data_IF_893843716526
#
_entry.id   IF_893843716526
#
_cell.length_a   1.000
_cell.length_b   1.000
_cell.length_c   1.000
_cell.angle_alpha   90.00
_cell.angle_beta   90.00
_cell.angle_gamma   90.00
#
_symmetry.space_group_name_H-M   'P 1'
#
loop_
_entity.id
_entity.type
_entity.pdbx_description
1 polymer ?
#
# COMPACT_ATOMS: atom_id res chain seq x y z
N UNK A 1 -15.44 -17.17 -15.19
CA UNK A 1 -13.89 -17.80 -15.55
C UNK A 1 -13.30 -16.48 -14.65
N UNK A 2 -12.37 -16.90 -13.69
CA UNK A 2 -11.88 -15.39 -13.24
C UNK A 2 -10.24 -15.59 -13.64
N UNK A 3 -10.73 -14.41 -14.61
CA UNK A 3 -9.23 -14.54 -14.92
C UNK A 3 -8.08 -13.88 -14.31
N UNK A 4 -7.24 -14.32 -14.81
CA UNK A 4 -5.77 -14.56 -14.23
C UNK A 4 -4.67 -13.04 -14.34
N UNK A 5 -5.59 -11.82 -14.25
CA UNK A 5 -5.22 -10.38 -13.98
C UNK A 5 -4.16 -10.22 -13.04
N UNK A 6 -3.96 -10.99 -11.69
CA UNK A 6 -3.70 -11.40 -10.45
C UNK A 6 -2.25 -11.73 -10.45
N UNK A 7 -1.22 -11.65 -11.52
CA UNK A 7 0.21 -11.87 -11.59
C UNK A 7 0.82 -10.85 -11.44
N UNK A 8 1.08 -9.80 -12.17
CA UNK A 8 1.85 -8.45 -12.33
C UNK A 8 1.82 -7.20 -10.77
N UNK A 9 0.39 -7.28 -10.56
CA UNK A 9 0.40 -6.06 -9.56
C UNK A 9 0.73 -6.65 -7.89
N UNK A 10 0.07 -8.18 -7.84
CA UNK A 10 0.55 -9.12 -6.48
C UNK A 10 2.20 -9.41 -6.70
N UNK A 11 2.44 -9.35 -7.71
CA UNK A 11 4.32 -9.10 -7.39
C UNK A 11 4.76 -7.55 -7.10
N UNK A 12 4.24 -6.56 -7.47
CA UNK A 12 4.68 -5.12 -6.88
C UNK A 12 4.65 -4.89 -5.83
N UNK A 13 3.07 -5.41 -4.72
CA UNK A 13 2.42 -5.38 -3.81
C UNK A 13 3.62 -6.31 -2.81
N UNK A 14 3.82 -7.16 -3.07
CA UNK A 14 5.07 -8.12 -2.62
C UNK A 14 5.73 -7.62 -2.39
N UNK A 15 6.79 -6.56 -3.64
CA UNK A 15 8.11 -5.83 -3.59
C UNK A 15 7.78 -4.53 -2.58
N UNK A 16 6.31 -3.96 -2.71
CA UNK A 16 6.90 -2.34 -1.56
C UNK A 16 5.94 -2.79 -0.11
N UNK A 17 5.79 -3.92 0.20
CA UNK A 17 5.22 -4.45 1.43
C UNK A 17 6.61 -4.91 1.99
N UNK A 18 7.38 -5.22 1.42
CA UNK A 18 9.05 -5.94 2.34
C UNK A 18 9.79 -4.83 2.01
N UNK A 19 9.69 -3.43 1.44
CA UNK A 19 10.44 -2.39 1.77
C UNK A 19 9.60 -1.45 2.79
N UNK A 20 8.40 -1.15 2.93
CA UNK A 20 7.47 -1.00 3.69
C UNK A 20 7.94 -2.00 5.25
N UNK A 21 8.03 -2.76 5.40
CA UNK A 21 7.94 -3.68 6.22
C UNK A 21 9.63 -2.96 7.00
N UNK A 22 11.12 -2.91 6.15
CA UNK A 22 11.53 -2.84 6.95
C UNK A 22 12.08 -1.16 7.05
N UNK A 23 11.14 -0.46 6.27
CA UNK A 23 10.66 0.88 7.09
C UNK A 23 10.31 1.35 7.82
N UNK A 24 9.05 0.09 8.70
CA UNK A 24 8.40 0.62 9.66
C UNK A 24 9.48 -0.27 10.78
N UNK A 25 10.16 -1.17 10.84
CA UNK A 25 11.05 -1.72 11.91
C UNK A 25 12.11 -0.96 11.77
N UNK A 26 12.47 -0.07 11.13
CA UNK A 26 13.59 1.65 11.29
C UNK A 26 13.46 2.25 12.25
N UNK A 27 12.20 2.46 11.92
CA UNK A 27 11.21 3.51 12.82
C UNK A 27 10.43 2.56 14.13
N UNK A 28 11.26 1.36 14.97
CA UNK A 28 10.36 0.91 15.66
C UNK A 28 9.39 -0.03 15.89
N UNK A 29 8.57 0.32 15.11
CA UNK A 29 7.33 -0.65 14.74
C UNK A 29 7.55 -2.23 14.78
N UNK A 30 6.80 -2.78 16.38
CA UNK A 30 7.22 -4.11 16.33
C UNK A 30 6.67 -5.57 14.63
N UNK A 31 7.17 -5.96 14.61
CA UNK A 31 6.49 -7.35 13.31
C UNK A 31 5.02 -7.43 13.40
N UNK A 32 4.64 -7.51 14.38
CA UNK A 32 3.16 -7.97 14.66
C UNK A 32 2.42 -6.64 13.73
N UNK A 33 2.66 -5.25 14.69
CA UNK A 33 2.08 -4.15 14.28
C UNK A 33 2.28 -3.98 12.13
N UNK A 34 3.99 -4.18 12.09
CA UNK A 34 3.90 -3.99 10.73
C UNK A 34 3.11 -5.01 9.79
N UNK A 35 2.98 -6.49 10.19
CA UNK A 35 2.33 -7.44 10.02
C UNK A 35 0.57 -7.20 9.56
N UNK A 36 -0.21 -6.62 10.60
CA UNK A 36 -1.17 -5.61 10.72
C UNK A 36 -1.48 -4.13 9.33
N UNK A 37 -0.42 -3.93 9.57
CA UNK A 37 -0.32 -2.52 8.83
C UNK A 37 -0.16 -3.44 6.80
N UNK A 38 0.31 -4.13 6.78
CA UNK A 38 0.57 -4.68 5.62
C UNK A 38 -0.82 -5.51 5.25
N UNK A 39 -1.14 -6.19 5.83
CA UNK A 39 -2.90 -6.83 5.62
C UNK A 39 -4.07 -6.04 5.72
N UNK A 40 -3.97 -4.54 6.00
CA UNK A 40 -4.59 -4.30 5.91
C UNK A 40 -4.53 -3.35 4.59
N UNK A 41 -3.33 -2.96 4.38
CA UNK A 41 -2.64 -2.00 2.73
C UNK A 41 -3.14 -3.00 1.27
N UNK A 42 -2.85 -4.52 1.85
CA UNK A 42 -3.35 -5.29 0.59
C UNK A 42 -4.62 -5.16 0.56
N UNK A 43 -5.64 -4.88 1.50
CA UNK A 43 -7.33 -5.17 1.31
C UNK A 43 -7.75 -3.90 0.64
N UNK A 44 -6.66 -2.65 0.96
CA UNK A 44 -7.29 -1.14 0.50
C UNK A 44 -6.88 -1.20 -0.83
N UNK A 45 -5.46 -1.83 -0.95
CA UNK A 45 -4.39 -1.82 -2.41
C UNK A 45 -5.42 -2.70 -3.60
N UNK A 46 -5.73 -3.71 -3.27
CA UNK A 46 -6.64 -4.49 -4.31
C UNK A 46 -8.02 -4.18 -4.33
N UNK A 47 -8.61 -3.76 -3.34
CA UNK A 47 -9.86 -2.87 -3.24
C UNK A 47 -9.71 -1.99 -4.31
N UNK A 48 -8.76 -1.27 -4.55
CA UNK A 48 -8.89 0.45 -5.02
C UNK A 48 -8.36 -0.42 -6.97
N UNK A 49 -7.50 -1.39 -6.64
CA UNK A 49 -7.83 -1.79 -8.11
C UNK A 49 -8.76 -2.54 -8.50
N UNK A 50 -9.56 -3.50 -8.13
CA UNK A 50 -11.03 -4.20 -8.56
C UNK A 50 -12.30 -3.37 -8.13
N UNK A 51 -12.47 -2.20 -7.59
CA UNK A 51 -13.37 -1.16 -6.79
C UNK A 51 -14.18 -0.91 -8.88
N UNK A 52 -14.95 -1.28 -8.54
CA UNK A 52 -15.93 -0.52 -10.40
C UNK A 52 -16.21 0.32 -10.54
N UNK A 53 -15.79 1.63 -9.56
CA UNK A 53 -16.34 3.48 -10.07
C UNK A 53 -14.59 3.46 -10.58
N UNK A 54 -13.64 2.78 -10.83
CA UNK A 54 -12.45 3.03 -11.25
C UNK A 54 -12.77 2.17 -12.66
N UNK A 55 -13.74 1.74 -13.53
CA UNK A 55 -14.22 1.53 -14.45
C UNK A 55 -14.23 2.64 -15.54
N UNK A 56 -14.87 3.66 -14.78
CA UNK A 56 -14.47 5.05 -15.58
C UNK A 56 -13.37 5.61 -15.78
N UNK A 57 -12.87 5.67 -14.36
CA UNK A 57 -11.54 5.98 -14.30
C UNK A 57 -10.17 5.55 -15.06
N UNK A 58 -10.02 4.06 -15.05
CA UNK A 58 -9.21 3.33 -15.64
C UNK A 58 -9.10 3.96 -17.17
N UNK A 59 -9.78 4.56 -18.17
CA UNK A 59 -9.64 5.30 -18.75
C UNK A 59 -9.22 6.95 -18.91
N UNK A 60 -8.78 7.86 -17.77
CA UNK A 60 -8.26 8.54 -17.29
C UNK A 60 -6.88 8.25 -16.33
N UNK A 61 -6.90 7.62 -15.68
CA UNK A 61 -6.16 7.43 -14.74
C UNK A 61 -5.28 5.98 -14.93
N UNK A 62 -4.27 5.40 -15.68
CA UNK A 62 -2.89 4.60 -15.13
C UNK A 62 -2.23 5.47 -13.89
N UNK A 63 -3.30 5.07 -12.70
CA UNK A 63 -2.58 5.36 -11.25
C UNK A 63 -1.22 4.37 -11.28
N UNK A 64 -0.08 4.59 -10.88
CA UNK A 64 1.37 3.95 -11.01
C UNK A 64 1.07 3.05 -9.94
N UNK A 65 1.49 1.63 -9.62
CA UNK A 65 1.17 0.63 -9.01
C UNK A 65 2.27 1.15 -7.65
N UNK A 66 3.28 1.94 -7.38
CA UNK A 66 3.54 2.32 -6.54
C UNK A 66 2.96 3.93 -5.58
N UNK A 67 2.63 4.26 -6.31
CA UNK A 67 1.75 5.15 -5.61
C UNK A 67 0.10 4.71 -5.19
N UNK A 68 -0.36 4.04 -5.81
CA UNK A 68 -1.74 3.22 -5.21
C UNK A 68 -1.02 2.34 -4.11
N UNK A 69 0.03 2.09 -3.88
CA UNK A 69 0.84 0.97 -2.71
C UNK A 69 0.76 2.20 -1.41
N UNK A 70 1.10 3.15 -2.21
CA UNK A 70 1.72 4.38 -1.40
C UNK A 70 0.67 5.17 0.01
N UNK A 71 -0.43 5.62 -0.84
CA UNK A 71 -1.95 5.60 -0.31
C UNK A 71 -2.36 4.72 0.26
N UNK A 72 -2.57 3.01 0.14
CA UNK A 72 -2.85 2.18 1.22
C UNK A 72 -2.52 2.11 1.94
N UNK A 73 -1.06 2.24 2.21
CA UNK A 73 -0.32 2.20 3.09
C UNK A 73 -0.10 3.42 4.13
N UNK A 74 -0.35 4.62 3.59
CA UNK A 74 -0.48 5.60 4.42
C UNK A 74 -1.76 5.02 5.02
N UNK A 75 -2.74 4.94 4.95
CA UNK A 75 -3.95 4.90 5.41
C UNK A 75 -4.16 4.10 6.03
N UNK A 76 -3.48 2.79 6.16
CA UNK A 76 -3.79 1.74 6.96
C UNK A 76 -2.35 2.54 8.08
N UNK A 77 -1.22 2.79 8.11
CA UNK A 77 -0.37 3.56 8.79
C UNK A 77 -1.63 4.45 9.66
N UNK A 78 -1.95 5.34 9.07
CA UNK A 78 -2.85 6.14 9.69
C UNK A 78 -3.92 5.50 10.93
N UNK A 79 -4.23 4.51 10.27
CA UNK A 79 -5.53 3.82 11.31
C UNK A 79 -4.52 2.83 12.51
N UNK A 80 -3.36 2.61 12.46
CA UNK A 80 -3.14 1.32 13.56
C UNK A 80 -1.57 2.64 14.19
N UNK A 81 -1.26 3.76 13.72
CA UNK A 81 -0.34 4.09 14.39
C UNK A 81 -0.64 6.03 13.72
N UNK A 82 -1.68 6.43 14.03
CA UNK A 82 -2.47 8.04 14.18
C UNK A 82 -0.86 8.58 14.32
N UNK A 83 0.10 8.89 15.18
CA UNK A 83 1.22 9.56 15.47
C UNK A 83 2.22 9.46 14.65
N UNK A 84 2.14 8.64 13.17
CA UNK A 84 2.91 8.38 12.40
C UNK A 84 3.23 9.06 11.07
N UNK A 85 1.31 9.44 11.23
CA UNK A 85 0.50 10.07 9.92
C UNK A 85 1.30 10.94 9.26
N UNK A 86 2.28 12.33 10.10
CA UNK A 86 2.62 13.33 9.91
C UNK A 86 4.32 12.63 9.96
N UNK A 87 4.09 12.13 9.80
CA UNK A 87 6.19 11.57 9.89
C UNK A 87 6.38 10.69 8.88
N UNK A 88 6.82 9.41 9.43
CA UNK A 88 7.68 8.18 8.77
C UNK A 88 6.66 7.40 8.16
N UNK A 89 4.84 7.99 8.76
CA UNK A 89 3.91 7.02 7.85
C UNK A 89 3.20 7.96 6.99
N UNK A 90 3.59 9.11 6.66
CA UNK A 90 2.66 9.77 5.60
C UNK A 90 3.36 9.36 3.76
N UNK A 91 2.12 9.43 2.90
CA UNK A 91 2.66 9.27 2.00
C UNK A 91 3.52 9.25 1.40
N UNK A 92 4.24 10.92 1.45
CA UNK A 92 5.64 11.14 0.92
C UNK A 92 6.65 10.47 1.30
N UNK A 93 6.93 9.86 2.53
CA UNK A 93 7.85 9.29 3.12
C UNK A 93 7.71 7.62 2.85
N UNK A 94 6.18 7.32 2.77
CA UNK A 94 6.47 5.89 2.32
C UNK A 94 6.40 5.71 0.20
N UNK A 95 6.09 7.15 -0.48
CA UNK A 95 6.61 6.80 -1.56
C UNK A 95 7.71 6.96 -1.92
N UNK A 96 8.49 7.54 -0.83
CA UNK A 96 10.33 7.67 -1.17
C UNK A 96 10.63 6.04 -0.72
N UNK A 97 10.32 5.90 0.10
CA UNK A 97 10.74 4.44 0.80
C UNK A 97 10.61 3.30 -0.36
N UNK A 98 9.74 3.29 -0.89
CA UNK A 98 9.05 1.98 -1.66
C UNK A 98 9.54 2.12 -3.23
N UNK A 99 10.21 3.26 -3.63
CA UNK A 99 11.04 3.06 -4.67
C UNK A 99 12.28 3.08 -5.33
#
# INVERSE_FOLDING_TARGET
>A
MAEAHGDGHSIHFAHYAGKLERHLSKNGISCHDADLIIEESSVLYFGKLYSSENKLSKLLRKHDPAELFAESAAKAIERHLPEAKDTFGSFGEIAKCIK
#
